data_IF_802251580550
#
_entry.id   IF_802251580550
#
_cell.length_a   1.000
_cell.length_b   1.000
_cell.length_c   1.000
_cell.angle_alpha   90.00
_cell.angle_beta   90.00
_cell.angle_gamma   90.00
#
_symmetry.space_group_name_H-M   'P 1'
#
loop_
_entity.id
_entity.type
_entity.pdbx_description
1 polymer ?
#
# COMPACT_ATOMS: atom_id res chain seq x y z
N UNK A 1 -11.02 -12.09 -7.23
CA UNK A 1 -10.15 -11.48 -6.80
C UNK A 1 -9.30 -12.27 -5.71
N UNK A 2 -7.72 -12.47 -5.73
CA UNK A 2 -7.49 -12.80 -4.76
C UNK A 2 -7.18 -12.35 -3.94
N UNK A 3 -7.46 -12.41 -2.34
CA UNK A 3 -7.63 -11.35 -1.18
C UNK A 3 -6.19 -11.34 -0.26
N UNK A 4 -5.54 -10.50 -0.70
CA UNK A 4 -4.54 -10.06 0.29
C UNK A 4 -4.68 -10.04 2.14
N UNK A 5 -4.40 -11.35 2.88
CA UNK A 5 -4.93 -11.24 4.25
C UNK A 5 -4.51 -9.76 4.83
N UNK A 6 -2.83 -9.47 4.81
CA UNK A 6 -2.51 -8.41 5.23
C UNK A 6 -3.87 -7.24 5.11
N UNK A 7 -4.10 -6.94 3.66
CA UNK A 7 -4.60 -6.10 3.26
C UNK A 7 -6.14 -6.01 4.15
N UNK A 8 -7.05 -7.05 4.59
CA UNK A 8 -8.33 -7.17 4.90
C UNK A 8 -7.34 -6.45 6.66
N UNK A 9 -6.58 -7.02 7.04
CA UNK A 9 -6.27 -6.68 8.54
C UNK A 9 -6.03 -5.55 8.50
N UNK A 10 -5.27 -4.54 7.21
CA UNK A 10 -5.49 -3.20 7.49
C UNK A 10 -7.32 -2.27 7.47
N UNK A 11 -7.26 -2.79 6.61
CA UNK A 11 -8.89 -2.24 6.25
C UNK A 11 -9.58 -2.72 7.97
N UNK A 12 -9.85 -3.48 8.11
CA UNK A 12 -10.43 -3.92 9.72
C UNK A 12 -9.60 -3.01 10.62
N UNK A 13 -8.77 -2.13 10.75
CA UNK A 13 -7.96 -1.73 11.57
C UNK A 13 -7.13 -2.58 12.29
N UNK A 14 -7.27 -3.75 12.68
CA UNK A 14 -5.91 -4.46 13.36
C UNK A 14 -4.67 -3.52 13.18
N UNK A 15 -3.96 -3.99 14.56
CA UNK A 15 -2.84 -3.40 14.89
C UNK A 15 -2.00 -3.84 14.07
N UNK A 16 -1.27 -2.91 12.56
CA UNK A 16 -0.89 -3.61 11.98
C UNK A 16 0.09 -1.82 11.62
N UNK A 17 0.08 -1.11 12.40
CA UNK A 17 0.83 0.14 12.74
C UNK A 17 2.27 -0.57 13.45
N UNK A 18 2.64 -1.68 14.05
CA UNK A 18 2.95 -1.69 14.99
C UNK A 18 4.01 -2.90 14.31
N UNK A 19 5.13 -2.85 14.87
CA UNK A 19 6.28 -3.85 14.15
C UNK A 19 5.93 -5.26 15.35
N UNK A 20 5.62 -6.57 14.16
CA UNK A 20 5.61 -7.39 14.96
C UNK A 20 6.61 -8.25 15.75
N UNK A 21 7.32 -7.58 16.71
CA UNK A 21 8.46 -8.21 17.77
C UNK A 21 7.24 -8.37 19.18
N UNK A 22 7.30 -9.70 19.15
CA UNK A 22 7.07 -10.59 20.37
C UNK A 22 7.61 -10.45 21.82
N UNK A 23 8.84 -9.94 21.18
CA UNK A 23 10.16 -10.09 22.62
C UNK A 23 10.82 -8.76 22.73
N UNK A 24 10.21 -7.39 22.50
CA UNK A 24 10.25 -6.39 22.76
C UNK A 24 9.90 -5.62 23.82
N UNK A 25 10.60 -5.23 25.05
CA UNK A 25 9.78 -4.01 26.00
C UNK A 25 9.89 -2.16 25.76
N UNK A 26 10.50 -2.49 24.36
CA UNK A 26 10.69 -0.97 23.76
C UNK A 26 9.39 -0.69 23.33
N UNK A 27 8.84 0.59 24.06
CA UNK A 27 7.69 1.34 22.66
C UNK A 27 8.12 1.39 21.41
N UNK A 28 7.30 0.36 20.29
CA UNK A 28 7.34 0.27 18.94
C UNK A 28 7.53 1.76 18.39
N UNK A 29 8.47 2.25 17.72
CA UNK A 29 8.12 2.93 16.64
C UNK A 29 7.24 3.04 15.81
N UNK A 30 6.32 3.23 15.79
CA UNK A 30 5.26 3.62 14.55
C UNK A 30 5.99 3.75 13.28
N UNK A 31 5.12 3.14 12.56
CA UNK A 31 5.71 3.81 10.73
C UNK A 31 5.08 4.71 10.56
N UNK A 32 6.13 5.14 9.54
CA UNK A 32 6.34 6.22 9.09
C UNK A 32 4.95 6.76 8.16
N UNK A 33 4.50 7.67 8.32
CA UNK A 33 3.04 8.30 7.24
C UNK A 33 3.12 7.27 6.28
N UNK A 34 4.07 8.04 5.37
CA UNK A 34 4.86 7.22 4.01
C UNK A 34 4.47 5.99 3.42
N UNK A 35 5.17 5.45 4.55
CA UNK A 35 5.31 3.62 4.48
C UNK A 35 4.17 3.13 4.61
N UNK A 36 3.46 3.56 5.74
CA UNK A 36 2.06 2.99 5.71
C UNK A 36 0.91 3.60 4.27
N UNK A 37 0.99 4.25 3.52
CA UNK A 37 0.18 4.30 2.24
C UNK A 37 0.92 3.69 1.15
N UNK A 38 1.64 3.64 1.12
CA UNK A 38 2.64 2.52 0.39
C UNK A 38 2.33 1.27 0.53
N UNK A 39 2.78 0.53 2.02
CA UNK A 39 1.69 -0.37 2.15
C UNK A 39 0.63 -0.95 1.62
N UNK A 40 -0.17 0.10 2.24
CA UNK A 40 -1.90 -0.30 1.51
C UNK A 40 -2.21 0.02 -0.07
N UNK A 41 -1.41 0.62 -0.68
CA UNK A 41 -1.07 0.84 -2.47
C UNK A 41 -0.53 -0.47 -2.85
N UNK A 42 0.59 -1.17 -2.06
CA UNK A 42 1.06 -2.43 -2.70
C UNK A 42 -0.44 -3.50 -1.96
N UNK A 43 -0.67 -3.67 -1.21
CA UNK A 43 -1.80 -4.68 -0.63
C UNK A 43 -2.90 -4.23 -1.35
N UNK A 44 -3.21 -3.60 -2.00
CA UNK A 44 -4.46 -3.39 -2.65
C UNK A 44 -4.88 -4.57 -3.98
N UNK A 45 -3.78 -4.68 -4.61
CA UNK A 45 -3.50 -5.36 -6.30
C UNK A 45 -4.42 -4.48 -6.92
N UNK A 46 -5.15 -5.40 -8.09
CA UNK A 46 -5.75 -4.58 -9.46
C UNK A 46 -7.13 -3.61 -8.75
N UNK A 47 -7.72 -3.74 -7.09
CA UNK A 47 -7.98 -2.91 -6.89
C UNK A 47 -7.92 -1.20 -6.90
N UNK A 48 -6.64 -1.49 -6.12
CA UNK A 48 -6.15 -0.10 -6.34
C UNK A 48 -6.45 0.44 -5.09
N UNK A 49 -6.13 1.90 -4.66
CA UNK A 49 -6.45 2.46 -3.76
C UNK A 49 -6.82 4.52 -4.67
N UNK A 50 -7.87 5.07 -3.69
CA UNK A 50 -7.99 6.44 -3.94
C UNK A 50 -7.31 6.95 -2.44
N UNK A 51 -7.29 8.32 -2.74
CA UNK A 51 -7.26 9.47 -1.29
C UNK A 51 -7.65 8.91 -0.70
N UNK A 52 -8.71 9.23 -0.22
CA UNK A 52 -9.68 8.81 0.95
C UNK A 52 -9.29 7.24 1.88
N UNK A 53 -9.21 6.41 0.66
CA UNK A 53 -9.12 4.78 1.27
C UNK A 53 -7.12 5.07 2.29
N UNK A 54 -6.18 6.05 1.51
CA UNK A 54 -5.32 6.19 2.18
C UNK A 54 -5.63 6.87 3.68
N UNK A 55 -6.20 7.85 3.30
CA UNK A 55 -6.83 8.89 4.76
C UNK A 55 -7.23 8.35 5.83
N UNK A 56 -8.14 7.59 5.51
CA UNK A 56 -9.03 6.61 6.98
C UNK A 56 -8.02 5.35 7.00
N UNK A 57 -8.07 4.47 6.32
CA UNK A 57 -6.77 3.49 6.66
C UNK A 57 -6.06 3.61 7.13
N UNK A 58 -4.69 4.87 6.80
CA UNK A 58 -3.49 4.69 7.17
C UNK A 58 -3.45 6.25 8.56
N UNK A 59 -4.75 6.46 9.13
CA UNK A 59 -4.85 7.34 9.88
C UNK A 59 -4.14 8.57 9.98
N UNK A 60 -4.59 9.24 8.49
CA UNK A 60 -3.65 10.15 7.79
C UNK A 60 -4.22 12.14 8.54
N UNK A 61 -3.77 12.67 8.28
CA UNK A 61 -4.93 13.97 8.36
C UNK A 61 -4.69 14.44 6.66
N UNK A 62 -4.47 13.52 5.59
CA UNK A 62 -4.22 13.87 4.25
C UNK A 62 -3.90 12.76 3.91
N UNK A 63 -4.58 11.82 2.87
CA UNK A 63 -4.12 10.83 1.92
C UNK A 63 -3.53 11.62 0.57
N UNK A 64 -3.61 12.87 0.70
CA UNK A 64 -2.99 13.18 -1.10
C UNK A 64 -1.70 13.32 -1.32
N UNK A 65 -0.73 13.26 -2.61
CA UNK A 65 0.08 12.66 -2.89
C UNK A 65 1.54 11.63 -2.64
N UNK A 66 0.42 10.82 -1.87
CA UNK A 66 1.55 9.92 -1.38
C UNK A 66 1.44 8.38 -3.08
N UNK A 67 0.75 8.77 -3.99
CA UNK A 67 0.75 8.25 -5.28
C UNK A 67 1.76 8.33 -5.69
N UNK A 68 1.69 10.06 -6.14
CA UNK A 68 2.72 10.92 -6.57
C UNK A 68 4.10 10.87 -6.12
N UNK A 69 4.43 11.07 -4.95
CA UNK A 69 5.47 10.62 -4.13
C UNK A 69 6.09 9.39 -4.88
N UNK A 70 5.28 8.37 -4.74
CA UNK A 70 5.95 6.97 -4.98
C UNK A 70 5.88 6.52 -6.50
N UNK A 71 5.40 7.73 -7.16
CA UNK A 71 5.38 7.57 -8.97
C UNK A 71 6.73 8.21 -8.51
N UNK A 72 7.28 9.04 -8.57
CA UNK A 72 8.78 10.19 -8.69
C UNK A 72 9.94 9.54 -7.76
N UNK A 73 9.73 8.48 -6.41
CA UNK A 73 11.03 7.90 -6.25
C UNK A 73 11.31 6.72 -6.07
N UNK A 74 10.45 6.49 -6.85
CA UNK A 74 10.66 4.60 -7.43
C UNK A 74 10.60 4.83 -9.52
N UNK A 75 10.44 5.69 -10.23
CA UNK A 75 10.23 6.25 -11.12
C UNK A 75 9.11 4.93 -12.02
N UNK A 76 8.15 4.88 -11.25
CA UNK A 76 7.21 3.68 -11.50
C UNK A 76 5.98 4.65 -12.41
N UNK A 77 4.93 4.12 -13.14
CA UNK A 77 3.76 4.78 -12.72
C UNK A 77 2.71 3.93 -13.01
N UNK A 78 1.78 4.22 -11.98
CA UNK A 78 0.35 3.99 -11.37
C UNK A 78 -0.29 3.79 -12.63
N UNK A 79 -1.33 3.40 -12.80
CA UNK A 79 -2.60 2.73 -13.70
C UNK A 79 -3.67 3.42 -12.56
N UNK A 80 -4.57 4.91 -13.35
CA UNK A 80 -5.27 5.65 -12.64
C UNK A 80 -6.77 5.57 -13.16
N UNK A 81 -7.47 4.54 -12.47
CA UNK A 81 -9.06 4.74 -13.10
C UNK A 81 -9.49 5.44 -12.47
N UNK A 82 -10.61 6.10 -13.45
CA UNK A 82 -10.98 7.47 -13.36
C UNK A 82 -13.03 6.59 -12.43
N UNK A 83 -12.91 6.77 -11.54
CA UNK A 83 -14.17 6.33 -10.74
C UNK A 83 -15.11 7.98 -10.64
N UNK A 84 -16.31 7.48 -10.66
CA UNK A 84 -17.39 8.63 -10.92
C UNK A 84 -17.30 8.82 -9.60
N UNK A 85 -17.62 10.25 -8.58
CA UNK A 85 -18.64 10.06 -7.43
C UNK A 85 -19.39 9.86 -7.26
N UNK A 86 -19.79 9.13 -5.85
CA UNK A 86 -21.22 8.49 -5.72
C UNK A 86 -22.01 9.52 -5.90
N UNK A 87 -22.04 10.69 -5.78
CA UNK A 87 -23.21 11.77 -5.70
C UNK A 87 -23.23 12.77 -7.19
N UNK A 88 -22.39 11.77 -8.36
CA UNK A 88 -22.47 12.04 -9.70
C UNK A 88 -21.94 13.36 -10.25
N UNK A 89 -20.83 14.02 -8.95
CA UNK A 89 -20.59 15.19 -9.44
C UNK A 89 -18.98 14.91 -9.34
N UNK A 90 -18.81 15.11 -10.45
CA UNK A 90 -16.90 15.21 -10.89
C UNK A 90 -16.63 13.44 -10.46
N UNK A 91 -15.13 12.96 -10.50
CA UNK A 91 -14.18 12.01 -10.91
C UNK A 91 -13.34 11.82 -9.76
N UNK A 92 -13.34 10.89 -8.66
CA UNK A 92 -11.64 11.13 -8.43
C UNK A 92 -10.88 9.90 -8.86
N UNK A 93 -9.62 9.59 -8.65
CA UNK A 93 -8.68 8.82 -9.50
C UNK A 93 -8.18 7.66 -8.06
N UNK A 94 -8.31 6.57 -8.49
CA UNK A 94 -7.90 4.82 -8.01
C UNK A 94 -6.36 4.70 -8.65
N UNK A 95 -5.80 4.26 -7.87
CA UNK A 95 -4.22 4.10 -8.16
C UNK A 95 -3.82 2.94 -8.04
N UNK A 96 -3.14 2.23 -8.70
CA UNK A 96 -3.27 0.55 -8.90
C UNK A 96 -1.93 0.13 -9.75
N UNK A 97 -0.88 -0.27 -9.21
CA UNK A 97 0.37 -0.86 -9.19
C UNK A 97 -0.57 -2.08 -10.87
N UNK A 98 0.02 -2.30 -11.59
CA UNK A 98 -0.01 -3.19 -13.10
C UNK A 98 1.43 -4.19 -12.93
N UNK A 99 2.05 -4.26 -12.44
CA UNK A 99 3.09 -5.22 -12.45
C UNK A 99 3.76 -5.49 -11.63
N UNK A 100 4.30 -6.46 -11.39
CA UNK A 100 5.22 -7.63 -10.51
C UNK A 100 6.17 -6.77 -10.09
N UNK A 101 7.19 -6.44 -10.92
CA UNK A 101 8.34 -5.68 -10.96
C UNK A 101 7.94 -4.04 -9.92
N UNK A 102 6.77 -3.47 -10.88
CA UNK A 102 6.62 -2.04 -9.62
C UNK A 102 6.37 -2.17 -8.45
N UNK A 103 5.71 -3.43 -7.75
CA UNK A 103 5.42 -4.06 -6.80
C UNK A 103 6.56 -4.38 -5.88
N UNK A 104 7.58 -5.07 -6.56
CA UNK A 104 8.88 -5.75 -6.50
C UNK A 104 9.69 -3.99 -6.00
N UNK A 105 9.67 -3.64 -5.95
CA UNK A 105 10.28 -1.70 -6.34
C UNK A 105 9.88 -1.03 -4.83
N UNK A 106 8.37 -1.44 -4.70
CA UNK A 106 7.75 -0.34 -3.44
C UNK A 106 8.23 -1.71 -2.38
N UNK A 107 7.95 -2.93 -2.48
CA UNK A 107 8.22 -3.38 -1.72
C UNK A 107 9.67 -3.52 -0.71
N UNK A 108 10.63 -3.11 -2.16
CA UNK A 108 11.70 -3.09 -1.33
C UNK A 108 12.01 -1.56 -0.22
N UNK A 109 11.59 -0.60 -1.28
CA UNK A 109 11.85 0.72 -0.37
C UNK A 109 10.94 0.72 0.66
N UNK A 110 10.07 -0.19 0.80
CA UNK A 110 9.52 -0.14 2.56
C UNK A 110 10.67 -1.33 3.35
N UNK A 111 10.60 -2.28 3.19
CA UNK A 111 11.41 -2.99 3.30
C UNK A 111 12.86 -2.48 4.32
N UNK A 112 13.72 -1.35 3.02
CA UNK A 112 14.84 -1.00 3.19
C UNK A 112 14.67 0.27 4.76
N UNK A 113 13.76 0.91 4.45
CA UNK A 113 13.65 1.69 5.36
C UNK A 113 12.97 1.63 6.72
N UNK A 114 12.09 0.23 6.79
CA UNK A 114 11.26 -0.32 7.89
C UNK A 114 11.77 -2.15 8.01
N UNK A 115 12.82 -2.50 8.31
CA UNK A 115 13.44 -3.60 8.50
C UNK A 115 12.59 -4.46 9.06
N UNK A 116 11.66 -5.40 8.90
CA UNK A 116 10.94 -6.43 10.37
C UNK A 116 9.36 -6.28 9.86
N UNK A 117 9.28 -4.82 8.94
CA UNK A 117 7.52 -4.70 8.90
C UNK A 117 6.80 -5.79 8.26
N UNK A 118 7.85 -6.28 7.28
CA UNK A 118 6.71 -7.48 6.46
C UNK A 118 7.78 -8.70 6.51
N UNK A 119 6.81 -9.66 6.66
CA UNK A 119 7.13 -11.32 6.83
C UNK A 119 7.61 -12.02 5.32
N UNK A 120 8.40 -12.51 4.83
CA UNK A 120 8.80 -13.02 3.72
C UNK A 120 6.78 -13.43 2.72
N UNK A 121 6.69 -14.46 3.74
CA UNK A 121 4.93 -14.77 3.18
C UNK A 121 4.26 -13.45 2.93
N UNK A 122 4.24 -12.53 3.75
CA UNK A 122 3.27 -11.41 2.97
C UNK A 122 4.07 -10.76 2.15
N UNK A 123 5.47 -10.75 1.83
CA UNK A 123 5.82 -10.06 0.59
C UNK A 123 5.35 -11.07 -0.66
N UNK A 124 5.23 -12.47 -0.67
CA UNK A 124 5.05 -13.45 -1.37
C UNK A 124 3.18 -12.90 -1.94
N UNK A 125 2.97 -12.78 -0.80
CA UNK A 125 1.69 -12.45 -1.03
C UNK A 125 0.94 -12.12 -1.62
N UNK A 126 1.52 -10.48 -1.35
CA UNK A 126 1.51 -8.93 -2.13
C UNK A 126 2.10 -9.37 -3.62
N UNK A 127 3.36 -9.46 -3.86
CA UNK A 127 3.73 -10.27 -5.63
C UNK A 127 2.57 -11.29 -6.42
N UNK A 128 1.83 -11.91 -5.83
CA UNK A 128 0.82 -12.90 -6.20
C UNK A 128 -0.19 -12.12 -6.89
N UNK A 129 -0.23 -10.33 -6.18
CA UNK A 129 -1.53 -9.76 -6.63
C UNK A 129 -1.14 -9.52 -8.31
N UNK A 130 0.23 -9.61 -8.50
CA UNK A 130 0.33 -8.66 -9.74
C UNK A 130 0.66 -9.82 -10.90
N UNK A 131 0.54 -9.07 -12.22
CA UNK A 131 1.39 -10.20 -13.29
C UNK A 131 3.01 -10.69 -13.30
N UNK A 132 3.13 -11.11 -14.15
CA UNK A 132 4.55 -10.62 -14.39
C UNK A 132 4.42 -9.92 -15.62
N UNK A 133 5.55 -8.55 -15.92
CA UNK A 133 5.13 -8.14 -16.91
C UNK A 133 5.42 -8.87 -18.25
N UNK A 134 4.55 -8.62 -18.95
CA UNK A 134 4.85 -9.50 -20.32
C UNK A 134 5.85 -8.60 -21.35
N UNK A 135 6.72 -9.36 -21.46
CA UNK A 135 7.85 -9.22 -22.20
C UNK A 135 7.64 -8.57 -23.18
#
# INVERSE_FOLDING_TARGET
MKSNPLYRQIVEGYNWNNYVSYDSPIPQKSVAKKYRAYLLIACSGAYGTTENHVLFNCSLSSGRNYASQLERELKITLHRYKDSNCDGIGAHFRYALTSKEDAEKVLNLINKNNPKLLLDYQIANILELYPKKAA
#
